data_IF_343681116528
#
_entry.id   IF_343681116528
#
_cell.length_a   1.000
_cell.length_b   1.000
_cell.length_c   1.000
_cell.angle_alpha   90.00
_cell.angle_beta   90.00
_cell.angle_gamma   90.00
#
_symmetry.space_group_name_H-M   'P 1'
#
loop_
_entity.id
_entity.type
_entity.pdbx_description
1 polymer ?
#
# COMPACT_ATOMS: atom_id res chain seq x y z
N UNK A 1 25.99 14.45 -1.02
CA UNK A 1 24.92 14.29 0.05
C UNK A 1 24.58 12.83 1.09
N UNK A 2 24.69 12.63 2.02
CA UNK A 2 24.19 11.58 2.38
C UNK A 2 23.11 10.94 2.63
N UNK A 3 22.13 10.59 2.00
CA UNK A 3 20.77 10.24 2.08
C UNK A 3 20.65 9.14 3.66
N UNK A 4 19.78 8.90 4.73
CA UNK A 4 20.09 7.93 5.58
C UNK A 4 18.17 7.66 5.81
N UNK A 5 18.02 6.38 6.41
CA UNK A 5 16.71 5.84 6.33
C UNK A 5 16.90 6.21 7.88
N UNK A 6 15.73 7.14 8.39
CA UNK A 6 15.77 7.92 9.79
C UNK A 6 14.24 6.91 10.62
N UNK A 7 14.23 6.04 9.97
CA UNK A 7 12.49 4.93 10.73
C UNK A 7 12.34 3.76 9.66
N UNK A 8 11.15 3.48 9.26
CA UNK A 8 11.24 1.73 9.16
C UNK A 8 9.53 1.49 9.64
N UNK A 9 8.70 1.11 8.32
CA UNK A 9 7.45 0.70 9.19
C UNK A 9 6.61 -0.23 7.66
N UNK A 10 6.12 -1.24 7.93
CA UNK A 10 5.18 -2.11 7.26
C UNK A 10 5.18 -3.19 7.90
N UNK A 11 4.37 -3.56 7.64
CA UNK A 11 3.05 -5.38 7.43
C UNK A 11 3.04 -5.93 5.97
N UNK A 12 2.97 -7.03 6.07
CA UNK A 12 2.78 -7.83 5.38
C UNK A 12 1.43 -9.42 5.58
N UNK A 13 2.09 -10.03 4.88
CA UNK A 13 1.48 -11.66 5.64
C UNK A 13 2.23 -12.23 6.87
N UNK A 14 3.22 -11.92 6.36
CA UNK A 14 4.20 -12.84 7.30
C UNK A 14 4.60 -11.87 8.74
N UNK A 15 3.89 -10.62 8.96
CA UNK A 15 4.49 -9.96 10.15
C UNK A 15 3.51 -8.72 10.39
N UNK A 16 2.73 -8.07 11.19
CA UNK A 16 1.79 -6.85 11.17
C UNK A 16 2.67 -5.52 11.17
N UNK A 17 4.33 -5.91 11.78
CA UNK A 17 5.11 -4.88 12.26
C UNK A 17 6.22 -5.54 10.89
N UNK A 18 6.85 -4.24 11.16
CA UNK A 18 8.66 -4.58 10.76
C UNK A 18 9.79 -5.69 11.50
N UNK A 19 9.12 -5.48 12.62
CA UNK A 19 10.57 -6.81 13.56
C UNK A 19 9.85 -8.00 13.31
N UNK A 20 8.22 -8.51 13.30
CA UNK A 20 7.68 -9.94 12.98
C UNK A 20 7.55 -10.59 11.65
N UNK A 21 7.88 -9.27 10.88
CA UNK A 21 8.31 -9.43 9.18
C UNK A 21 9.38 -9.99 8.92
N UNK A 22 10.25 -9.28 9.90
CA UNK A 22 11.57 -9.34 9.76
C UNK A 22 12.18 -10.48 10.40
N UNK A 23 11.36 -11.12 11.54
CA UNK A 23 12.08 -12.51 12.30
C UNK A 23 11.20 -13.51 11.18
N UNK A 24 10.21 -13.44 10.98
CA UNK A 24 9.65 -14.55 9.59
C UNK A 24 10.27 -15.04 8.87
N UNK A 25 10.94 -13.99 7.82
CA UNK A 25 12.14 -14.38 6.93
C UNK A 25 12.91 -14.60 7.24
N UNK A 26 13.55 -14.82 8.40
CA UNK A 26 14.64 -15.31 9.16
C UNK A 26 14.74 -16.76 9.41
N UNK A 27 13.50 -17.39 9.66
CA UNK A 27 12.93 -18.52 10.83
C UNK A 27 11.99 -19.45 9.34
N UNK A 28 12.25 -18.55 8.32
CA UNK A 28 12.26 -19.99 6.91
C UNK A 28 10.39 -19.83 7.05
N UNK A 29 9.39 -18.91 7.64
CA UNK A 29 8.34 -19.73 7.87
C UNK A 29 7.37 -19.45 6.98
N UNK A 30 6.66 -20.15 6.09
CA UNK A 30 5.86 -19.85 5.01
C UNK A 30 4.43 -20.06 5.96
N UNK A 31 3.50 -19.62 5.58
CA UNK A 31 2.01 -19.53 6.39
C UNK A 31 1.18 -19.26 4.92
N UNK A 32 1.11 -19.45 3.78
CA UNK A 32 0.09 -19.39 2.53
C UNK A 32 -0.87 -20.00 2.93
N UNK A 33 -2.29 -19.65 2.56
CA UNK A 33 -3.40 -19.90 2.79
C UNK A 33 -4.79 -19.48 1.89
N UNK A 34 -5.76 -20.43 1.57
CA UNK A 34 -6.68 -19.55 0.72
C UNK A 34 -7.39 -18.30 0.85
N UNK A 35 -7.26 -17.63 -0.25
CA UNK A 35 -7.37 -16.53 0.08
C UNK A 35 -8.93 -16.00 0.50
N UNK A 36 -9.23 -14.82 1.39
CA UNK A 36 -9.98 -14.88 2.84
C UNK A 36 -11.18 -13.98 2.05
N UNK A 37 -10.18 -12.63 1.37
CA UNK A 37 -11.32 -11.80 0.66
C UNK A 37 -12.02 -11.83 -0.22
N UNK A 38 -11.85 -13.08 -1.20
CA UNK A 38 -12.20 -13.73 -2.76
C UNK A 38 -12.45 -14.75 -3.10
N UNK A 39 -13.19 -15.57 -3.72
CA UNK A 39 -13.20 -16.26 -4.33
C UNK A 39 -12.60 -16.54 -5.36
N UNK A 40 -11.43 -17.68 -5.39
CA UNK A 40 -10.30 -17.75 -7.32
C UNK A 40 -11.52 -18.85 -7.57
N UNK A 41 -12.13 -18.86 -8.65
CA UNK A 41 -12.60 -20.15 -9.21
C UNK A 41 -11.86 -20.86 -10.11
N UNK A 42 -11.17 -21.78 -9.56
CA UNK A 42 -10.14 -22.43 -10.38
C UNK A 42 -10.11 -23.87 -10.08
N UNK A 43 -10.09 -24.69 -10.84
CA UNK A 43 -10.05 -26.07 -10.75
C UNK A 43 -9.04 -26.60 -9.48
N UNK A 44 -8.21 -25.77 -9.08
CA UNK A 44 -6.57 -25.89 -8.53
C UNK A 44 -7.12 -25.14 -7.29
N UNK A 45 -6.36 -25.45 -5.72
CA UNK A 45 -6.33 -24.19 -5.17
C UNK A 45 -5.11 -23.71 -5.26
N UNK A 46 -5.06 -22.00 -5.09
CA UNK A 46 -3.61 -21.29 -5.10
C UNK A 46 -3.68 -20.47 -4.28
N UNK A 47 -2.96 -20.98 -2.92
CA UNK A 47 -3.13 -20.47 -1.51
C UNK A 47 -1.76 -18.86 -1.94
N UNK A 48 -2.46 -18.28 -1.32
CA UNK A 48 -1.98 -16.82 -0.87
C UNK A 48 -1.24 -16.32 -0.09
N UNK A 49 -0.21 -15.32 0.03
CA UNK A 49 -0.24 -14.34 0.92
C UNK A 49 -0.65 -13.43 1.21
N UNK A 50 -1.84 -13.16 2.26
CA UNK A 50 -2.65 -12.34 2.15
C UNK A 50 -2.15 -11.66 3.83
N UNK A 51 -2.41 -10.48 3.76
CA UNK A 51 -2.92 -10.08 5.34
C UNK A 51 -4.20 -10.06 6.10
N UNK A 52 -4.66 -10.04 7.31
CA UNK A 52 -5.75 -10.82 7.86
C UNK A 52 -6.69 -9.52 7.65
N UNK A 53 -8.17 -9.50 7.02
CA UNK A 53 -9.04 -9.23 6.37
C UNK A 53 -9.05 -7.98 7.66
N UNK A 54 -9.22 -8.44 8.77
CA UNK A 54 -9.53 -7.40 10.29
C UNK A 54 -8.55 -6.22 10.25
N UNK A 55 -7.31 -6.41 9.72
CA UNK A 55 -5.81 -5.38 10.12
C UNK A 55 -6.56 -4.17 9.56
N UNK A 56 -7.55 -3.83 9.14
CA UNK A 56 -8.09 -2.39 8.29
C UNK A 56 -9.77 -2.93 8.31
N UNK A 57 -10.48 -1.95 8.92
CA UNK A 57 -12.01 -2.08 8.95
C UNK A 57 -12.33 -1.67 7.43
N UNK A 58 -13.87 -1.67 7.45
CA UNK A 58 -14.43 -1.46 6.57
C UNK A 58 -14.17 0.48 6.03
N UNK A 59 -14.28 0.61 5.00
CA UNK A 59 -13.98 2.29 4.33
C UNK A 59 -14.90 2.75 4.77
N UNK A 60 -15.24 4.25 5.57
CA UNK A 60 -16.16 4.54 5.60
C UNK A 60 -16.28 6.28 5.27
N UNK A 61 -16.94 7.27 5.78
CA UNK A 61 -16.73 8.39 5.04
C UNK A 61 -15.52 9.70 5.32
N UNK A 62 -15.19 9.01 6.29
CA UNK A 62 -13.44 9.67 6.46
C UNK A 62 -12.76 9.21 6.08
N UNK A 63 -12.69 7.71 5.58
CA UNK A 63 -11.49 6.94 5.01
C UNK A 63 -11.94 6.17 3.62
N UNK A 64 -12.21 7.00 2.96
CA UNK A 64 -13.44 6.12 1.78
C UNK A 64 -12.69 5.32 1.07
N UNK A 65 -10.63 5.50 0.78
CA UNK A 65 -9.86 5.12 0.14
C UNK A 65 -9.48 3.93 -0.16
N UNK A 66 -9.54 3.20 -1.09
CA UNK A 66 -8.89 2.05 -1.58
C UNK A 66 -8.00 1.54 -0.04
N UNK A 67 -8.44 0.18 -0.25
CA UNK A 67 -6.99 -0.26 1.06
C UNK A 67 -5.95 -0.48 0.89
N UNK A 68 -5.45 -0.39 -0.51
CA UNK A 68 -4.00 -0.06 -1.10
C UNK A 68 -3.73 1.12 -0.47
N UNK A 69 -3.80 2.25 -0.50
CA UNK A 69 -3.94 3.82 0.25
C UNK A 69 -4.12 3.66 1.54
N UNK A 70 -4.81 2.84 2.09
CA UNK A 70 -5.06 2.90 3.62
C UNK A 70 -3.66 2.27 4.42
N UNK A 71 -2.95 1.03 3.86
CA UNK A 71 -1.90 -0.30 3.82
C UNK A 71 -0.98 0.72 3.82
N UNK A 72 -0.85 1.80 2.78
CA UNK A 72 0.14 2.96 2.65
C UNK A 72 0.33 3.70 3.88
N UNK A 73 -0.93 4.11 4.26
CA UNK A 73 -0.58 4.89 5.21
C UNK A 73 -0.81 4.25 7.12
N UNK A 74 -0.89 3.22 6.94
CA UNK A 74 -0.45 2.13 8.10
C UNK A 74 0.53 1.88 8.61
N UNK A 75 1.21 1.77 7.30
CA UNK A 75 2.94 1.77 7.28
C UNK A 75 3.76 2.44 7.10
N UNK A 76 3.35 4.27 6.54
CA UNK A 76 3.77 5.44 6.80
C UNK A 76 4.03 6.04 8.55
N UNK A 77 2.52 5.50 9.07
CA UNK A 77 2.29 6.06 10.27
C UNK A 77 3.53 5.13 11.10
N UNK A 78 3.56 3.99 11.35
CA UNK A 78 4.66 3.21 11.96
C UNK A 78 6.04 3.59 11.79
N UNK A 79 6.35 4.17 10.45
CA UNK A 79 7.68 4.31 9.91
C UNK A 79 7.93 6.32 10.70
N UNK A 80 7.02 6.40 10.52
CA UNK A 80 6.57 8.20 11.39
C UNK A 80 6.98 8.06 13.24
N UNK A 81 6.36 6.90 13.93
CA UNK A 81 6.85 6.43 14.87
C UNK A 81 7.87 6.03 15.41
N UNK A 82 8.70 5.35 14.25
CA UNK A 82 9.55 4.16 14.90
C UNK A 82 10.81 5.74 14.41
N UNK A 83 10.68 6.43 13.77
CA UNK A 83 11.47 8.10 13.50
C UNK A 83 11.58 9.19 14.76
N UNK A 84 10.79 8.60 15.26
CA UNK A 84 10.23 9.50 16.75
C UNK A 84 9.60 10.99 16.18
N UNK A 85 9.32 10.71 15.07
CA UNK A 85 8.42 12.17 14.66
C UNK A 85 7.04 12.09 14.72
N UNK A 86 6.52 11.18 15.62
CA UNK A 86 5.37 11.00 16.14
C UNK A 86 5.33 10.76 17.67
N UNK A 87 6.42 10.87 18.27
CA UNK A 87 6.50 10.95 19.67
C UNK A 87 6.37 12.52 20.61
N UNK A 88 5.85 12.60 21.62
CA UNK A 88 5.70 14.34 22.30
C UNK A 88 4.26 14.87 21.66
N UNK A 89 3.38 14.82 22.41
CA UNK A 89 2.22 15.60 22.55
C UNK A 89 1.92 16.91 21.82
N UNK A 90 3.06 17.20 20.84
CA UNK A 90 2.96 17.91 19.97
C UNK A 90 2.24 17.25 18.89
N UNK A 91 1.13 18.56 18.33
CA UNK A 91 0.58 17.77 16.90
C UNK A 91 1.91 17.82 16.34
N UNK A 92 1.60 17.37 14.51
CA UNK A 92 2.03 17.18 13.54
C UNK A 92 2.98 18.19 13.10
N UNK A 93 2.53 19.52 13.41
CA UNK A 93 3.58 20.75 13.31
C UNK A 93 4.72 21.07 13.44
N UNK A 94 5.69 20.16 13.66
CA UNK A 94 7.31 19.87 13.28
C UNK A 94 7.27 19.33 11.91
N UNK A 95 6.34 18.63 11.43
CA UNK A 95 6.69 17.94 9.88
C UNK A 95 6.13 18.48 9.05
N UNK A 96 5.45 20.00 9.46
CA UNK A 96 4.67 21.00 8.43
C UNK A 96 5.37 22.18 8.18
N UNK A 97 6.91 22.67 9.23
CA UNK A 97 7.88 23.08 8.47
C UNK A 97 9.00 22.63 7.96
N UNK A 98 8.74 21.40 7.44
CA UNK A 98 9.74 20.60 6.44
C UNK A 98 8.75 20.27 5.14
N UNK A 99 9.98 20.30 4.27
CA UNK A 99 9.75 19.87 3.09
C UNK A 99 9.48 18.21 3.05
N UNK A 100 8.07 17.67 3.25
CA UNK A 100 8.50 16.34 3.62
C UNK A 100 7.65 15.64 2.20
N UNK A 101 8.29 15.35 1.52
CA UNK A 101 7.91 14.52 -0.09
C UNK A 101 6.97 13.08 0.36
N UNK A 102 5.98 12.64 -0.55
CA UNK A 102 5.78 11.28 -0.32
C UNK A 102 5.70 10.88 -2.12
N UNK A 103 6.66 9.30 -2.06
CA UNK A 103 6.56 8.62 -3.35
C UNK A 103 6.64 7.28 -2.80
N UNK A 104 5.30 6.81 -3.37
CA UNK A 104 4.81 5.61 -2.82
C UNK A 104 4.69 4.87 -4.02
N UNK A 105 5.35 3.68 -4.46
CA UNK A 105 5.08 2.20 -5.30
C UNK A 105 3.52 1.66 -5.02
N UNK A 106 2.95 1.22 -6.43
CA UNK A 106 2.38 0.12 -6.50
C UNK A 106 1.85 -0.08 -8.07
N UNK A 107 1.77 -1.65 -7.57
CA UNK A 107 1.23 -2.32 -8.57
C UNK A 107 -0.38 -2.03 -9.22
N UNK A 108 -0.91 -2.74 -9.01
CA UNK A 108 -2.52 -2.84 -9.50
C UNK A 108 -3.20 -2.62 -7.87
N UNK A 109 -2.69 -2.57 -6.86
CA UNK A 109 -3.42 -2.00 -5.51
C UNK A 109 -3.73 -0.68 -5.97
N UNK A 110 -3.24 0.10 -7.14
CA UNK A 110 -3.78 1.43 -7.48
C UNK A 110 -4.94 1.89 -8.00
N UNK A 111 -5.77 0.47 -8.84
CA UNK A 111 -6.59 0.34 -9.74
C UNK A 111 -8.32 0.31 -8.36
N UNK A 112 -8.95 0.81 -9.56
CA UNK A 112 -10.28 0.41 -9.51
C UNK A 112 -11.25 -1.08 -9.11
N UNK A 113 -10.50 -1.51 -8.14
CA UNK A 113 -10.23 -3.24 -8.11
C UNK A 113 -12.13 -3.28 -7.70
N UNK A 114 -12.96 -2.87 -8.38
CA UNK A 114 -14.51 -3.19 -7.83
C UNK A 114 -15.01 -3.89 -9.14
N UNK A 115 -15.03 -5.86 -9.35
CA UNK A 115 -15.54 -6.33 -9.72
C UNK A 115 -17.10 -6.10 -10.30
N UNK A 116 -17.54 -5.87 -9.10
CA UNK A 116 -19.32 -5.86 -8.74
C UNK A 116 -19.87 -4.88 -9.39
N UNK A 117 -18.87 -3.37 -9.52
CA UNK A 117 -19.16 -2.56 -10.45
C UNK A 117 -18.97 -2.90 -12.20
N UNK A 118 -17.92 -3.48 -12.59
CA UNK A 118 -17.76 -3.87 -13.91
C UNK A 118 -19.12 -5.14 -14.13
N UNK A 119 -18.97 -5.91 -13.30
CA UNK A 119 -20.64 -6.84 -13.58
C UNK A 119 -21.66 -6.26 -13.70
N UNK A 120 -22.23 -5.67 -13.11
CA UNK A 120 -23.20 -4.47 -13.08
C UNK A 120 -23.63 -4.03 -14.55
N UNK A 121 -22.39 -2.98 -14.59
CA UNK A 121 -22.17 -1.93 -16.03
C UNK A 121 -22.07 -3.14 -17.36
N UNK A 122 -21.63 -4.21 -17.18
CA UNK A 122 -21.68 -4.88 -18.20
C UNK A 122 -22.69 -5.93 -18.29
N UNK A 123 -23.68 -6.10 -17.48
CA UNK A 123 -25.14 -6.58 -17.63
C UNK A 123 -26.12 -5.46 -18.02
N UNK A 124 -25.62 -4.19 -18.21
CA UNK A 124 -26.49 -3.06 -18.50
C UNK A 124 -27.42 -2.48 -17.42
N UNK A 125 -27.00 -2.81 -16.18
CA UNK A 125 -27.35 -2.07 -15.12
C UNK A 125 -26.80 -0.54 -15.20
N UNK A 126 -27.10 0.41 -14.30
CA UNK A 126 -26.78 1.52 -13.87
C UNK A 126 -25.66 1.75 -12.40
N UNK A 127 -24.53 0.74 -12.18
CA UNK A 127 -24.29 0.93 -10.71
C UNK A 127 -23.74 2.20 -10.40
N UNK A 128 -23.77 2.47 -8.77
CA UNK A 128 -23.61 3.65 -8.16
C UNK A 128 -22.35 4.17 -8.55
N UNK A 129 -22.23 5.42 -8.54
CA UNK A 129 -20.55 5.66 -9.05
C UNK A 129 -19.88 5.78 -7.91
N UNK A 130 -20.12 5.41 -6.74
CA UNK A 130 -19.38 5.39 -5.62
C UNK A 130 -17.82 4.94 -5.64
N UNK A 131 -17.54 3.64 -6.19
CA UNK A 131 -15.98 2.80 -6.68
C UNK A 131 -15.24 4.03 -7.70
N UNK A 132 -15.99 4.55 -8.46
CA UNK A 132 -15.21 5.65 -8.92
C UNK A 132 -14.83 6.57 -8.56
N UNK A 133 -15.90 7.35 -7.91
CA UNK A 133 -15.32 8.65 -6.72
C UNK A 133 -14.01 8.67 -5.59
N UNK A 134 -14.25 6.68 -4.91
CA UNK A 134 -13.30 6.01 -4.78
C UNK A 134 -11.82 6.00 -4.81
N UNK A 135 -11.82 5.54 -6.11
CA UNK A 135 -10.97 5.32 -6.80
C UNK A 135 -10.07 6.54 -6.98
N UNK A 136 -10.53 7.75 -7.38
CA UNK A 136 -10.27 8.51 -8.07
C UNK A 136 -9.89 9.67 -6.52
N UNK A 137 -10.04 9.23 -5.35
CA UNK A 137 -9.88 9.91 -4.11
C UNK A 137 -8.66 9.03 -3.46
N UNK A 138 -8.16 7.89 -3.93
CA UNK A 138 -7.69 6.70 -3.60
C UNK A 138 -6.02 6.61 -4.01
N UNK A 139 -5.48 7.63 -4.52
CA UNK A 139 -4.14 7.64 -4.97
C UNK A 139 -3.04 7.74 -4.02
N UNK A 140 -2.50 6.10 -3.77
CA UNK A 140 -1.78 6.06 -2.56
C UNK A 140 -0.73 7.41 -1.61
N UNK A 141 -0.09 7.73 -2.80
CA UNK A 141 1.03 9.30 -2.43
C UNK A 141 0.28 10.45 -1.59
N UNK A 142 -1.00 10.54 -2.69
CA UNK A 142 -1.90 11.80 -2.03
C UNK A 142 -2.69 11.72 -1.00
N UNK A 143 -3.06 10.49 -0.85
CA UNK A 143 -3.98 10.00 0.65
C UNK A 143 -2.68 9.97 1.90
N UNK A 144 -1.58 9.40 1.86
CA UNK A 144 -0.44 9.66 2.62
C UNK A 144 -0.14 10.98 3.25
N UNK A 145 0.12 11.86 2.11
CA UNK A 145 0.36 13.15 2.28
C UNK A 145 -1.12 13.92 2.73
N UNK A 146 -2.30 13.81 2.52
CA UNK A 146 -3.64 13.91 2.98
C UNK A 146 -3.46 13.76 4.72
N UNK A 147 -3.47 13.02 4.91
CA UNK A 147 -3.56 12.50 6.00
C UNK A 147 -2.57 12.74 7.29
N UNK A 148 -1.49 13.16 6.71
CA UNK A 148 -0.22 13.60 7.52
C UNK A 148 0.21 15.21 7.54
N UNK A 149 -1.03 15.12 6.34
CA UNK A 149 -1.12 17.52 6.10
C UNK A 149 0.62 17.59 5.56
N UNK A 150 1.02 16.52 4.35
CA UNK A 150 2.50 17.01 4.10
C UNK A 150 1.94 17.79 2.76
N UNK A 151 3.11 19.10 2.53
CA UNK A 151 2.87 19.82 1.04
C UNK A 151 4.07 19.96 0.50
N UNK A 152 4.94 18.70 0.49
CA UNK A 152 6.08 18.49 -0.52
C UNK A 152 5.25 17.32 -1.47
N UNK A 153 6.60 17.51 -2.31
CA UNK A 153 6.16 16.62 -3.54
C UNK A 153 6.00 15.15 -3.50
N UNK A 154 4.70 14.72 -4.36
CA UNK A 154 3.63 13.36 -4.31
C UNK A 154 4.07 13.19 -5.05
N UNK A 155 4.43 11.57 -5.28
CA UNK A 155 4.26 10.93 -6.68
C UNK A 155 4.05 9.19 -6.28
N UNK A 156 2.59 8.52 -6.68
CA UNK A 156 2.25 7.54 -7.25
C UNK A 156 3.25 6.77 -8.31
N UNK A 157 4.13 5.79 -7.96
CA UNK A 157 5.09 5.12 -9.23
C UNK A 157 4.49 3.88 -9.42
N UNK A 158 4.01 3.40 -10.45
CA UNK A 158 3.74 2.19 -10.91
C UNK A 158 4.33 1.71 -12.44
N UNK A 159 5.37 0.39 -11.65
CA UNK A 159 6.81 -0.05 -12.40
C UNK A 159 6.67 -1.60 -11.88
N UNK A 160 5.39 -2.22 -11.56
CA UNK A 160 5.41 -3.44 -11.57
C UNK A 160 6.07 -3.92 -10.30
N UNK A 161 6.68 -5.22 -10.09
CA UNK A 161 7.32 -5.05 -8.50
C UNK A 161 8.75 -4.55 -8.29
N UNK A 162 9.17 -3.58 -9.06
CA UNK A 162 10.16 -2.67 -8.87
C UNK A 162 9.30 -1.20 -8.19
N UNK A 163 8.18 -1.24 -8.02
CA UNK A 163 7.28 0.04 -8.07
C UNK A 163 8.19 0.86 -6.83
N UNK A 164 8.09 -0.06 -5.92
CA UNK A 164 8.46 0.36 -4.20
C UNK A 164 9.79 0.60 -4.07
N UNK A 165 10.78 -0.13 -5.09
CA UNK A 165 12.53 0.40 -4.77
C UNK A 165 12.60 1.40 -6.18
N UNK A 166 12.00 1.78 -6.86
CA UNK A 166 11.51 2.67 -7.59
C UNK A 166 11.24 4.45 -7.33
N UNK A 167 10.40 4.10 -6.26
CA UNK A 167 9.88 5.17 -5.13
C UNK A 167 11.09 5.33 -4.25
N UNK A 168 12.05 4.71 -3.07
CA UNK A 168 12.63 5.05 -2.61
C UNK A 168 14.07 5.54 -3.52
N UNK A 169 14.32 5.13 -4.67
CA UNK A 169 15.30 5.81 -5.42
C UNK A 169 14.59 7.10 -5.81
N UNK A 170 13.91 7.41 -6.39
CA UNK A 170 12.93 9.14 -6.83
C UNK A 170 12.95 10.17 -5.35
N UNK A 171 12.88 9.24 -4.35
CA UNK A 171 12.92 9.85 -2.95
C UNK A 171 13.57 10.53 -2.66
N UNK A 172 15.23 9.57 -2.78
CA UNK A 172 16.51 9.96 -2.45
C UNK A 172 17.01 10.98 -3.13
N UNK A 173 16.52 11.05 -4.53
CA UNK A 173 16.81 12.25 -5.34
C UNK A 173 16.27 13.23 -5.14
N UNK A 174 15.15 13.50 -4.50
CA UNK A 174 14.31 14.42 -3.91
C UNK A 174 14.88 15.38 -3.25
N UNK A 175 15.46 14.28 -2.27
CA UNK A 175 16.35 14.92 -1.19
C UNK A 175 18.02 15.47 -1.80
N UNK A 176 18.70 14.47 -2.53
CA UNK A 176 20.02 15.06 -2.96
C UNK A 176 19.63 16.09 -3.59
N UNK A 177 18.59 16.79 -4.02
CA UNK A 177 18.33 17.66 -4.96
C UNK A 177 18.20 18.91 -4.52
N UNK A 178 17.79 18.79 -2.90
CA UNK A 178 17.81 19.91 -1.92
C UNK A 178 16.01 20.34 -1.97
N UNK A 179 15.39 19.16 -2.57
CA UNK A 179 13.93 19.71 -2.87
C UNK A 179 12.60 18.82 -1.54
N UNK A 180 13.34 18.34 -1.03
CA UNK A 180 12.80 17.81 0.30
C UNK A 180 14.03 17.43 1.42
N UNK A 181 13.51 17.63 2.75
CA UNK A 181 14.15 17.63 3.47
C UNK A 181 13.97 16.38 4.40
N UNK A 182 12.70 15.80 4.40
CA UNK A 182 12.46 14.47 4.33
C UNK A 182 11.70 13.79 3.53
N UNK A 183 11.47 12.37 3.08
CA UNK A 183 10.29 11.68 2.15
C UNK A 183 10.06 10.76 2.80
N UNK A 184 8.91 10.29 2.76
CA UNK A 184 8.48 8.97 2.75
C UNK A 184 7.81 8.00 1.44
N UNK A 185 9.18 7.11 1.65
CA UNK A 185 8.94 6.76 0.61
C UNK A 185 9.08 4.66 0.81
N UNK A 186 8.64 4.00 -0.21
CA UNK A 186 8.20 2.66 0.34
C UNK A 186 6.93 2.29 -1.06
N UNK A 187 6.83 1.16 -0.66
CA UNK A 187 5.31 0.94 -1.71
C UNK A 187 4.11 0.14 -0.57
N UNK A 188 2.99 -0.05 -1.42
CA UNK A 188 1.99 -0.64 -0.97
C UNK A 188 1.11 -1.54 -2.21
N UNK A 189 0.36 -2.77 -2.05
CA UNK A 189 -0.75 -3.60 -2.49
C UNK A 189 -1.43 -3.94 -1.88
N UNK A 190 -2.25 -3.75 -2.18
CA UNK A 190 -3.66 -5.12 -1.88
C UNK A 190 -3.62 -6.07 -2.63
N UNK A 191 -3.98 -7.24 -2.43
CA UNK A 191 -3.97 -8.74 -2.57
C UNK A 191 -5.59 -8.74 -3.18
N UNK A 192 -5.83 -8.49 -4.65
CA UNK A 192 -7.15 -8.96 -5.48
C UNK A 192 -7.50 -10.01 -6.17
N UNK A 193 -8.30 -10.61 -6.77
CA UNK A 193 -8.47 -11.26 -7.46
C UNK A 193 -8.07 -11.08 -8.81
N UNK A 194 -8.09 -9.80 -9.24
CA UNK A 194 -8.02 -9.48 -10.47
C UNK A 194 -6.03 -10.07 -10.73
N UNK A 195 -5.43 -9.62 -9.82
CA UNK A 195 -3.93 -9.97 -9.55
C UNK A 195 -4.04 -11.42 -9.76
N UNK A 196 -4.21 -12.09 -8.76
CA UNK A 196 -4.07 -13.34 -8.62
C UNK A 196 -4.69 -14.29 -9.81
N UNK A 197 -5.97 -14.25 -10.55
CA UNK A 197 -6.26 -14.61 -11.63
C UNK A 197 -5.73 -14.23 -13.19
N UNK A 198 -4.74 -13.03 -12.77
CA UNK A 198 -3.86 -12.87 -13.58
C UNK A 198 -2.27 -13.86 -13.90
N UNK A 199 -1.94 -13.41 -12.51
CA UNK A 199 -0.69 -14.86 -12.26
C UNK A 199 -1.48 -16.21 -12.59
N UNK A 200 -2.04 -16.83 -12.34
CA UNK A 200 -2.77 -17.91 -12.53
C UNK A 200 -2.58 -17.78 -14.05
N UNK A 201 -3.59 -17.56 -14.92
CA UNK A 201 -3.13 -17.79 -16.28
C UNK A 201 -2.15 -17.77 -16.87
N UNK A 202 -1.20 -16.73 -16.27
CA UNK A 202 0.40 -16.57 -16.96
C UNK A 202 0.98 -17.72 -16.11
N UNK A 203 0.29 -18.56 -15.64
CA UNK A 203 1.10 -20.07 -14.80
C UNK A 203 2.80 -20.26 -14.35
N UNK A 204 2.52 -19.00 -13.70
CA UNK A 204 3.42 -18.24 -12.08
C UNK A 204 2.79 -18.13 -10.96
N UNK A 205 2.57 -19.05 -10.82
CA UNK A 205 1.05 -19.68 -9.38
C UNK A 205 1.42 -20.61 -8.86
N UNK A 206 1.96 -21.38 -7.67
CA UNK A 206 2.22 -22.82 -7.44
C UNK A 206 0.63 -23.16 -6.46
N UNK A 207 0.22 -24.27 -6.50
CA UNK A 207 -1.04 -24.80 -5.91
C UNK A 207 -0.28 -25.67 -4.75
N UNK A 208 1.49 -25.55 -4.31
CA UNK A 208 1.83 -26.09 -3.32
C UNK A 208 2.51 -25.03 -2.15
N UNK A 209 2.29 -25.05 -0.91
CA UNK A 209 2.62 -24.06 -0.47
C UNK A 209 4.37 -23.20 -0.19
#
# INVERSE_FOLDING_TARGET
MKVRISGIGGLCACGLDFETAVAALFQDRRNPAPARRFKLDHPLSYPVFELPPSILDEPDKNQPWLRTSRLAVTAARAALKDSGWSKNHAPITNLSRLRVGVCIGTTVGGNMNDEQFYRDYKNHKTPGLQPIDRYLQSNPAAVVAKVFNLCGPQLTVVNACSSGTDAIAIGTEWIRAGICDIVLAGGSDELCRVTCNGLISLMISDSLP
#
